data_IF_471277358251
#
_entry.id   IF_471277358251
#
_cell.length_a   1.000
_cell.length_b   1.000
_cell.length_c   1.000
_cell.angle_alpha   90.00
_cell.angle_beta   90.00
_cell.angle_gamma   90.00
#
_symmetry.space_group_name_H-M   'P 1'
#
loop_
_entity.id
_entity.type
_entity.pdbx_description
1 polymer ?
#
# COMPACT_ATOMS: atom_id res chain seq x y z
N UNK A 1 -27.74 28.79 10.45
CA UNK A 1 -26.98 28.54 9.82
C UNK A 1 -25.60 28.96 9.39
N UNK A 2 -25.44 30.23 9.73
CA UNK A 2 -24.44 30.61 8.94
C UNK A 2 -22.68 29.76 9.20
N UNK A 3 -22.78 29.60 10.79
CA UNK A 3 -21.67 29.14 11.15
C UNK A 3 -21.63 27.36 10.71
N UNK A 4 -22.24 26.78 10.45
CA UNK A 4 -21.77 25.26 9.74
C UNK A 4 -21.10 25.38 8.56
N UNK A 5 -21.98 26.36 7.40
CA UNK A 5 -21.32 26.57 6.29
C UNK A 5 -20.16 27.45 6.19
N UNK A 6 -19.89 28.30 7.23
CA UNK A 6 -18.36 28.64 7.40
C UNK A 6 -17.40 27.67 7.88
N UNK A 7 -17.85 26.71 8.65
CA UNK A 7 -16.79 25.34 8.63
C UNK A 7 -16.54 24.73 7.53
N UNK A 8 -17.51 24.71 6.93
CA UNK A 8 -17.43 23.70 5.20
C UNK A 8 -16.27 24.29 4.50
N UNK A 9 -16.54 25.69 4.07
CA UNK A 9 -15.63 26.42 3.52
C UNK A 9 -14.52 26.42 3.94
N UNK A 10 -14.07 26.32 5.24
CA UNK A 10 -12.78 26.39 6.06
C UNK A 10 -12.14 25.13 5.93
N UNK A 11 -12.74 24.15 5.53
CA UNK A 11 -12.64 22.81 5.53
C UNK A 11 -12.02 22.31 3.97
N UNK A 12 -12.98 22.64 2.98
CA UNK A 12 -13.14 22.24 2.03
C UNK A 12 -12.10 23.29 0.32
N UNK A 13 -12.40 24.66 1.33
CA UNK A 13 -12.36 25.86 0.11
C UNK A 13 -11.21 26.80 0.82
N UNK A 14 -10.57 26.93 1.77
CA UNK A 14 -9.39 27.81 2.27
C UNK A 14 -8.32 27.55 2.02
N UNK A 15 -7.58 28.40 2.11
CA UNK A 15 -5.79 27.47 1.87
C UNK A 15 -5.43 26.67 3.23
N UNK A 16 -5.87 26.44 3.85
CA UNK A 16 -5.57 25.34 5.05
C UNK A 16 -5.76 24.31 4.60
N UNK A 17 -7.43 24.01 3.87
CA UNK A 17 -7.92 23.17 2.99
C UNK A 17 -6.98 22.52 2.03
N UNK A 18 -6.47 23.64 0.99
CA UNK A 18 -5.94 23.18 -0.09
C UNK A 18 -4.04 22.40 0.32
N UNK A 19 -3.62 23.32 1.51
CA UNK A 19 -2.66 22.70 2.16
C UNK A 19 -2.58 21.15 2.53
N UNK A 20 -3.80 20.48 3.39
CA UNK A 20 -4.23 19.58 3.86
C UNK A 20 -4.65 18.30 2.85
N UNK A 21 -4.38 18.73 1.43
CA UNK A 21 -5.29 18.11 0.24
C UNK A 21 -3.48 17.68 -0.48
N UNK A 22 -2.85 18.53 0.03
CA UNK A 22 -1.57 18.54 -0.65
C UNK A 22 -0.78 17.77 -0.16
N UNK A 23 -0.47 17.88 1.76
CA UNK A 23 0.08 17.03 2.46
C UNK A 23 -0.44 15.59 2.78
N UNK A 24 -1.69 15.50 2.64
CA UNK A 24 -2.25 14.38 2.35
C UNK A 24 -2.16 13.03 1.39
N UNK A 25 -1.50 14.02 0.36
CA UNK A 25 -1.37 12.74 -0.87
C UNK A 25 0.47 12.81 -1.50
N UNK A 26 1.47 14.08 -0.17
CA UNK A 26 3.01 14.13 -0.70
C UNK A 26 3.40 13.78 0.72
N UNK A 27 2.96 13.79 1.87
CA UNK A 27 3.14 13.82 2.65
C UNK A 27 4.08 12.26 3.26
N UNK A 28 3.60 11.48 3.31
CA UNK A 28 4.20 9.72 2.75
C UNK A 28 4.98 10.09 1.62
N UNK A 29 5.39 10.64 0.30
CA UNK A 29 5.39 10.19 -0.44
C UNK A 29 4.43 10.42 -1.32
N UNK A 30 4.46 10.32 -3.15
CA UNK A 30 3.55 10.77 -3.92
C UNK A 30 2.80 9.62 -3.79
N UNK A 31 1.46 9.53 -4.34
CA UNK A 31 0.86 7.87 -4.34
C UNK A 31 1.39 6.99 -5.05
N UNK A 32 2.28 6.88 -5.97
CA UNK A 32 2.65 6.07 -6.39
C UNK A 32 3.98 5.39 -5.29
N UNK A 33 4.99 6.14 -4.57
CA UNK A 33 5.31 5.19 -3.04
C UNK A 33 4.70 4.30 -2.78
N UNK A 34 3.71 4.34 -2.40
CA UNK A 34 2.60 3.32 -1.34
C UNK A 34 2.70 2.64 -2.69
N UNK A 35 2.48 2.37 -4.14
CA UNK A 35 2.73 1.30 -4.75
C UNK A 35 3.72 0.48 -4.70
N UNK A 36 5.05 1.22 -4.76
CA UNK A 36 6.43 0.89 -4.70
C UNK A 36 6.59 -0.01 -3.42
N UNK A 37 6.41 0.99 -2.52
CA UNK A 37 7.17 0.05 -1.19
C UNK A 37 6.19 -1.14 -0.77
N UNK A 38 5.28 -1.27 -0.78
CA UNK A 38 4.58 -2.99 -1.16
C UNK A 38 4.61 -3.55 -1.95
N UNK A 39 5.31 -3.29 -2.93
CA UNK A 39 5.77 -3.76 -3.89
C UNK A 39 7.43 -4.78 -3.87
N UNK A 40 8.14 -3.94 -3.09
CA UNK A 40 9.55 -3.84 -2.65
C UNK A 40 9.63 -5.21 -2.30
N UNK A 41 8.71 -5.67 -1.35
CA UNK A 41 8.56 -7.09 -0.39
C UNK A 41 7.73 -7.79 -0.87
N UNK A 42 7.10 -7.68 -1.94
CA UNK A 42 6.03 -8.75 -2.62
C UNK A 42 6.99 -10.08 -3.64
N UNK A 43 6.92 -11.66 -3.26
CA UNK A 43 7.50 -12.03 -3.71
C UNK A 43 6.08 -12.56 -5.23
N UNK A 44 6.40 -11.94 -6.35
CA UNK A 44 6.01 -12.04 -7.03
C UNK A 44 5.90 -13.76 -7.57
N UNK A 45 7.05 -14.08 -7.67
CA UNK A 45 7.46 -15.70 -8.34
C UNK A 45 7.29 -16.40 -7.50
N UNK A 46 6.53 -15.93 -6.37
CA UNK A 46 6.16 -17.31 -5.45
C UNK A 46 4.59 -17.15 -5.88
N UNK A 47 3.98 -16.15 -6.02
CA UNK A 47 2.59 -16.13 -6.69
C UNK A 47 2.31 -16.56 -8.10
N UNK A 48 3.11 -16.73 -8.97
CA UNK A 48 3.16 -16.73 -10.14
C UNK A 48 3.64 -18.41 -10.08
N UNK A 49 4.29 -19.03 -9.21
CA UNK A 49 4.49 -20.86 -9.57
C UNK A 49 3.32 -21.08 -8.86
N UNK A 50 2.33 -20.59 -8.00
CA UNK A 50 1.32 -21.21 -7.52
C UNK A 50 0.22 -21.19 -8.97
N UNK A 51 -0.01 -20.13 -9.56
CA UNK A 51 -0.91 -19.75 -10.52
C UNK A 51 0.01 -20.92 -11.60
N UNK A 52 0.75 -21.51 -11.94
CA UNK A 52 1.45 -22.24 -13.20
C UNK A 52 1.02 -23.73 -12.55
N UNK A 53 1.23 -23.80 -11.42
CA UNK A 53 1.03 -25.54 -10.62
C UNK A 53 -0.64 -25.78 -10.60
N UNK A 54 -1.49 -24.85 -10.58
CA UNK A 54 -3.24 -24.73 -10.47
C UNK A 54 -3.51 -24.64 -11.90
N UNK A 55 -2.72 -24.19 -12.92
CA UNK A 55 -2.82 -24.49 -14.01
C UNK A 55 -2.28 -25.64 -15.11
N UNK A 56 -1.63 -26.32 -13.87
CA UNK A 56 -1.25 -27.77 -14.95
C UNK A 56 0.28 -27.36 -15.78
N UNK A 57 0.85 -25.97 -15.22
CA UNK A 57 2.11 -26.01 -16.54
C UNK A 57 3.03 -26.81 -15.98
N UNK A 58 3.08 -26.66 -14.41
CA UNK A 58 4.27 -27.32 -13.15
C UNK A 58 3.13 -28.41 -12.73
N UNK A 59 4.18 -29.39 -12.55
CA UNK A 59 3.57 -30.84 -12.03
C UNK A 59 3.48 -30.44 -9.99
N UNK A 60 4.49 -30.03 -9.78
CA UNK A 60 4.89 -29.78 -8.53
C UNK A 60 4.90 -28.42 -7.53
N UNK A 61 4.70 -27.98 -6.67
CA UNK A 61 4.64 -26.57 -6.37
C UNK A 61 5.20 -26.94 -4.82
N UNK A 62 6.62 -26.18 -4.94
CA UNK A 62 7.13 -25.95 -3.90
C UNK A 62 7.41 -24.47 -3.38
N UNK A 63 6.55 -24.57 -1.85
CA UNK A 63 6.37 -23.69 -0.82
C UNK A 63 7.58 -23.43 0.36
N UNK A 64 8.79 -24.39 0.28
CA UNK A 64 9.32 -24.16 1.23
C UNK A 64 9.58 -23.26 1.49
N UNK A 65 9.89 -22.16 1.17
CA UNK A 65 10.19 -20.76 1.47
C UNK A 65 9.11 -19.58 2.18
N UNK A 66 8.20 -20.21 1.76
CA UNK A 66 6.62 -19.31 2.46
C UNK A 66 6.65 -20.22 4.08
N UNK A 67 6.82 -20.97 3.89
CA UNK A 67 6.71 -22.28 5.15
C UNK A 67 7.62 -22.15 5.97
N UNK A 68 9.03 -21.56 5.73
CA UNK A 68 10.01 -21.00 6.92
C UNK A 68 9.76 -19.71 7.43
N UNK A 69 8.69 -18.89 6.55
CA UNK A 69 8.91 -17.33 6.95
C UNK A 69 8.57 -17.49 8.25
N UNK A 70 9.26 -16.20 8.79
CA UNK A 70 8.72 -15.93 10.05
C UNK A 70 7.95 -15.08 9.74
N UNK A 71 6.74 -14.37 10.80
CA UNK A 71 5.89 -13.57 10.35
C UNK A 71 7.19 -11.82 11.23
N UNK A 72 7.29 -11.19 10.39
CA UNK A 72 8.02 -9.67 10.85
C UNK A 72 7.73 -9.06 11.66
N UNK A 73 7.05 -9.32 12.33
CA UNK A 73 6.14 -8.36 13.59
C UNK A 73 6.47 -7.47 14.22
N UNK A 74 7.09 -6.19 13.59
CA UNK A 74 8.27 -5.43 14.29
C UNK A 74 9.45 -5.24 14.06
N UNK A 75 9.83 -6.29 12.74
CA UNK A 75 11.37 -5.62 11.99
C UNK A 75 11.30 -4.42 11.79
N UNK A 76 11.39 -3.07 12.19
CA UNK A 76 11.61 -2.10 11.94
C UNK A 76 12.28 -1.92 9.96
N UNK A 77 11.41 -1.40 9.66
CA UNK A 77 11.50 -0.41 8.21
C UNK A 77 11.91 0.82 8.50
N UNK A 78 13.31 0.51 8.21
CA UNK A 78 14.48 1.96 8.57
C UNK A 78 14.92 1.82 9.65
#
# INVERSE_FOLDING_TARGET
AHRIWRLVENLSASAMASWYEIAGVHGGGSPIMETIALNLEYDYESRKNIAKYLAGINKELDQSKLLKEKPTFGRELF
#
